data_IF_209683229654
#
_entry.id   IF_209683229654
#
_cell.length_a   1.000
_cell.length_b   1.000
_cell.length_c   1.000
_cell.angle_alpha   90.00
_cell.angle_beta   90.00
_cell.angle_gamma   90.00
#
_symmetry.space_group_name_H-M   'P 1'
#
loop_
_entity.id
_entity.type
_entity.pdbx_description
1 polymer ?
#
# COMPACT_ATOMS: atom_id res chain seq x y z
N UNK A 1 11.81 9.56 -1.86
CA UNK A 1 12.34 10.64 -1.08
C UNK A 1 11.31 12.03 -2.92
N UNK A 2 12.19 11.39 -3.98
CA UNK A 2 11.65 11.81 -5.08
C UNK A 2 10.80 12.32 -5.16
N UNK A 3 9.28 11.97 -4.88
CA UNK A 3 7.83 12.30 -5.42
C UNK A 3 7.61 13.74 -4.10
N UNK A 4 8.27 13.23 -2.94
CA UNK A 4 8.08 14.34 -1.99
C UNK A 4 8.82 15.85 -2.58
N UNK A 5 10.09 16.04 -3.19
CA UNK A 5 10.50 16.83 -3.88
C UNK A 5 9.46 17.33 -4.55
N UNK A 6 8.86 16.78 -5.74
CA UNK A 6 8.03 16.91 -6.56
C UNK A 6 6.61 17.78 -6.15
N UNK A 7 6.23 17.24 -5.16
CA UNK A 7 4.71 17.90 -4.35
C UNK A 7 5.03 18.98 -3.91
N UNK A 8 6.20 19.19 -3.28
CA UNK A 8 6.96 20.21 -2.43
C UNK A 8 7.32 21.71 -3.71
N UNK A 9 7.75 20.88 -5.03
CA UNK A 9 8.24 22.06 -6.05
C UNK A 9 7.13 22.29 -6.71
N UNK A 10 5.61 21.98 -6.97
CA UNK A 10 4.51 21.72 -7.24
C UNK A 10 4.06 22.97 -6.37
N UNK A 11 4.02 22.95 -5.32
CA UNK A 11 3.37 23.49 -4.01
C UNK A 11 1.71 24.23 -4.19
N UNK A 12 1.02 23.40 -4.66
CA UNK A 12 -0.71 23.67 -4.87
C UNK A 12 -0.77 22.42 -3.85
N UNK A 13 -2.41 22.68 -2.95
CA UNK A 13 -3.17 22.72 -1.83
C UNK A 13 -3.97 21.05 -2.20
N UNK A 14 -4.02 21.42 -3.88
CA UNK A 14 -4.62 20.09 -4.32
C UNK A 14 -3.71 18.96 -5.02
N UNK A 15 -2.58 19.03 -4.76
CA UNK A 15 -1.28 18.07 -5.30
C UNK A 15 -1.13 17.08 -4.02
N UNK A 16 -1.15 16.30 -3.86
CA UNK A 16 -0.30 15.10 -2.41
C UNK A 16 -0.20 14.12 -2.80
N UNK A 17 0.22 13.47 -2.35
CA UNK A 17 1.24 11.35 -2.70
C UNK A 17 0.04 10.77 -2.37
N UNK A 18 -0.11 9.55 -2.84
CA UNK A 18 0.13 7.91 -2.28
C UNK A 18 0.92 7.32 -2.09
N UNK A 19 0.78 6.21 -1.48
CA UNK A 19 2.10 5.67 -0.65
C UNK A 19 1.15 4.16 -1.20
N UNK A 20 2.43 3.03 -1.51
CA UNK A 20 1.94 1.97 -2.60
C UNK A 20 2.94 0.95 -1.72
N UNK A 21 2.80 0.08 -0.79
CA UNK A 21 3.22 -0.60 -0.32
C UNK A 21 4.05 -2.23 -1.56
N UNK A 22 3.44 -1.96 -2.58
CA UNK A 22 4.31 -3.02 -3.64
C UNK A 22 5.06 -2.36 -4.74
N UNK A 23 5.28 -0.99 -4.49
CA UNK A 23 5.99 -0.41 -4.92
C UNK A 23 6.75 -0.09 -4.24
N UNK A 24 6.81 0.40 -2.86
CA UNK A 24 8.06 0.70 -2.48
C UNK A 24 9.04 -0.61 -1.58
N UNK A 25 8.39 -1.89 -1.57
CA UNK A 25 8.38 -3.08 -1.64
C UNK A 25 10.07 -3.34 -2.66
N UNK A 26 9.72 -2.52 -4.03
CA UNK A 26 10.80 -2.90 -5.06
C UNK A 26 12.03 -1.26 -5.06
N UNK A 27 11.47 -0.32 -4.42
CA UNK A 27 12.36 0.71 -5.08
C UNK A 27 12.99 1.10 -3.79
N UNK A 28 12.21 1.00 -2.40
CA UNK A 28 12.42 1.87 -1.76
C UNK A 28 13.74 1.00 -0.45
N UNK A 29 15.13 1.50 -0.02
CA UNK A 29 15.81 1.06 0.46
C UNK A 29 15.24 0.67 2.23
N UNK A 30 14.39 1.36 2.69
CA UNK A 30 14.21 1.29 4.11
C UNK A 30 12.60 1.81 4.45
N UNK A 31 11.63 0.76 4.19
CA UNK A 31 10.29 1.41 4.34
C UNK A 31 10.12 1.96 4.94
N UNK A 32 9.90 1.98 6.91
CA UNK A 32 10.15 3.25 7.69
C UNK A 32 10.46 4.68 7.24
N UNK A 33 12.01 4.64 6.67
CA UNK A 33 11.84 5.97 6.60
C UNK A 33 11.49 6.62 5.44
N UNK A 34 11.15 5.64 4.03
CA UNK A 34 10.13 6.70 3.14
C UNK A 34 8.57 6.83 3.35
N UNK A 35 7.99 5.69 4.69
CA UNK A 35 7.18 6.47 5.15
C UNK A 35 6.82 7.60 5.92
N UNK A 36 8.06 7.37 6.76
CA UNK A 36 8.73 8.97 7.55
C UNK A 36 8.73 10.03 6.53
N UNK A 37 9.24 10.07 5.62
CA UNK A 37 9.66 11.10 5.12
C UNK A 37 8.36 11.86 4.34
N UNK A 38 7.31 10.70 3.32
CA UNK A 38 5.98 11.15 2.86
C UNK A 38 5.09 11.39 3.83
N UNK A 39 4.60 10.68 4.91
CA UNK A 39 3.38 10.84 5.58
C UNK A 39 3.03 12.05 5.69
N UNK A 40 3.28 13.68 5.39
CA UNK A 40 3.42 14.68 5.73
C UNK A 40 2.21 15.25 4.14
N UNK A 41 2.50 14.32 3.30
CA UNK A 41 1.76 14.83 1.78
C UNK A 41 0.77 13.52 1.41
N UNK A 42 1.36 12.46 2.00
CA UNK A 42 0.41 11.64 2.33
C UNK A 42 -0.73 11.43 2.41
N UNK A 43 -2.15 11.07 1.44
CA UNK A 43 -3.51 11.16 1.42
C UNK A 43 -4.11 9.95 1.52
N UNK A 44 -3.91 8.56 0.39
CA UNK A 44 -4.21 7.47 0.55
C UNK A 44 -2.83 6.55 0.78
N UNK A 45 -3.17 5.82 0.81
CA UNK A 45 -2.18 4.15 1.39
C UNK A 45 -2.60 2.66 0.70
N UNK A 46 -1.82 2.83 -0.18
CA UNK A 46 -2.56 1.39 -1.06
C UNK A 46 -1.72 -0.10 -0.88
N UNK A 47 -2.72 -0.99 0.48
CA UNK A 47 -2.11 -1.77 0.90
C UNK A 47 -2.20 -2.91 -0.55
N UNK A 48 -1.65 -3.33 -1.10
CA UNK A 48 -0.93 -3.67 -2.07
C UNK A 48 0.40 -5.27 -1.96
N UNK A 49 0.18 -6.84 -1.81
CA UNK A 49 1.38 -7.56 -1.58
C UNK A 49 2.41 -7.51 -2.77
N UNK A 50 3.63 -7.78 -2.24
CA UNK A 50 4.23 -8.05 -3.03
C UNK A 50 4.76 -8.67 -4.97
N UNK A 51 3.31 -9.52 -4.66
CA UNK A 51 3.00 -10.04 -6.08
C UNK A 51 1.38 -9.63 -6.30
N UNK A 52 1.40 -8.83 -5.78
CA UNK A 52 -0.36 -8.41 -5.93
C UNK A 52 -1.74 -8.83 -5.69
N UNK A 53 -1.47 -10.35 -4.58
CA UNK A 53 -2.20 -11.11 -3.87
C UNK A 53 -2.85 -10.88 -2.78
N UNK A 54 -3.12 -10.96 -2.07
CA UNK A 54 -4.24 -11.07 -0.92
C UNK A 54 -2.63 -10.26 0.37
N UNK A 55 -3.18 -9.37 1.10
CA UNK A 55 -2.14 -8.77 1.34
C UNK A 55 -1.95 -9.37 2.53
N UNK A 56 -0.75 -9.72 3.04
CA UNK A 56 -0.29 -10.48 4.23
C UNK A 56 -0.11 -12.49 4.12
N UNK A 57 -0.10 -11.89 2.74
CA UNK A 57 0.20 -13.48 2.37
C UNK A 57 1.77 -13.81 1.30
N UNK A 58 2.30 -12.73 1.57
CA UNK A 58 3.68 -12.14 1.00
C UNK A 58 4.96 -12.19 1.78
N UNK A 59 5.80 -10.88 1.30
CA UNK A 59 6.86 -10.88 1.98
C UNK A 59 6.81 -9.30 2.28
N UNK A 60 6.09 -8.40 1.88
CA UNK A 60 5.53 -6.94 2.26
C UNK A 60 6.38 -6.88 3.72
N UNK A 61 6.90 -5.60 4.25
CA UNK A 61 7.50 -5.73 5.13
C UNK A 61 6.15 -4.92 6.05
N UNK A 62 5.18 -5.77 6.39
CA UNK A 62 3.80 -5.00 7.29
C UNK A 62 3.91 -4.81 8.47
N UNK A 63 4.56 -5.37 9.10
CA UNK A 63 4.87 -4.81 10.77
C UNK A 63 5.57 -3.71 10.57
N UNK A 64 6.89 -3.21 9.85
CA UNK A 64 7.45 -1.81 9.97
C UNK A 64 6.73 -0.87 9.17
N UNK A 65 5.91 -1.45 7.99
CA UNK A 65 4.76 -0.31 7.51
C UNK A 65 3.83 0.08 8.60
N UNK A 66 3.21 -0.79 9.37
CA UNK A 66 1.97 -0.10 10.10
C UNK A 66 2.34 0.17 11.14
N UNK A 67 3.60 -0.19 11.82
CA UNK A 67 4.53 0.41 12.86
C UNK A 67 4.64 1.79 12.58
N UNK A 68 5.11 1.92 11.33
CA UNK A 68 5.67 3.21 11.15
C UNK A 68 4.36 4.10 10.74
N UNK A 69 3.47 3.54 10.08
CA UNK A 69 2.31 4.76 9.66
C UNK A 69 1.60 5.31 11.40
N UNK A 70 1.70 3.94 12.07
CA UNK A 70 1.10 4.66 13.08
C UNK A 70 1.69 5.66 13.79
N UNK A 71 3.03 5.29 14.16
CA UNK A 71 4.01 5.81 14.75
C UNK A 71 3.72 7.79 14.18
N UNK A 72 3.51 7.99 12.82
CA UNK A 72 3.93 9.36 12.41
C UNK A 72 2.58 9.72 12.37
N UNK A 73 1.51 9.06 12.82
CA UNK A 73 0.21 9.43 13.10
C UNK A 73 -0.79 9.79 11.76
N UNK A 74 -0.38 9.02 10.63
CA UNK A 74 -1.37 8.47 9.59
C UNK A 74 -2.44 8.05 9.80
N UNK A 75 -3.73 8.92 9.54
CA UNK A 75 -5.10 8.55 9.87
C UNK A 75 -6.09 9.05 8.54
N UNK A 76 -5.34 8.96 7.43
CA UNK A 76 -6.02 8.87 6.51
C UNK A 76 -6.33 7.43 5.71
N UNK A 77 -6.96 7.34 3.92
CA UNK A 77 -7.17 6.48 3.66
C UNK A 77 -6.24 5.09 3.73
N UNK A 78 -6.83 3.83 3.97
CA UNK A 78 -6.13 2.55 3.43
C UNK A 78 -6.72 1.88 2.52
N UNK A 79 -6.12 1.40 1.15
CA UNK A 79 -7.04 0.89 0.33
C UNK A 79 -6.63 -0.43 -0.03
N UNK A 80 -7.07 -2.07 -0.31
CA UNK A 80 -6.37 -2.78 -0.90
C UNK A 80 -6.53 -2.67 -2.54
N UNK A 81 -5.05 -2.61 -3.11
CA UNK A 81 -5.18 -2.80 -4.50
C UNK A 81 -4.45 -4.27 -4.80
N UNK A 82 -5.08 -5.15 -5.26
CA UNK A 82 -4.87 -6.49 -5.62
C UNK A 82 -5.52 -6.81 -7.86
N UNK A 83 -4.95 -7.85 -7.79
CA UNK A 83 -4.87 -8.21 -9.13
C UNK A 83 -5.17 -9.75 -9.46
N UNK A 84 -6.88 -9.58 -10.56
CA UNK A 84 -6.61 -11.22 -10.79
C UNK A 84 -6.55 -11.34 -12.39
N UNK A 85 -7.47 -12.06 -12.98
CA UNK A 85 -7.68 -12.22 -14.34
C UNK A 85 -8.61 -11.75 -15.01
N UNK A 86 -10.13 -10.94 -14.00
CA UNK A 86 -11.16 -10.68 -14.09
C UNK A 86 -11.15 -9.12 -14.97
N UNK A 87 -9.92 -8.39 -15.68
CA UNK A 87 -9.75 -7.59 -16.38
C UNK A 87 -8.62 -7.51 -17.36
N UNK A 88 -9.00 -8.00 -18.19
CA UNK A 88 -7.73 -8.15 -19.26
C UNK A 88 -7.14 -6.81 -19.93
N UNK A 89 -7.91 -5.69 -19.78
CA UNK A 89 -7.33 -4.51 -19.84
C UNK A 89 -6.02 -4.30 -19.14
N UNK A 90 -6.44 -4.17 -17.58
CA UNK A 90 -5.53 -4.27 -16.66
C UNK A 90 -4.54 -4.99 -16.76
N UNK A 91 -5.14 -6.68 -16.73
CA UNK A 91 -4.20 -7.99 -16.75
C UNK A 91 -2.95 -7.45 -17.56
N UNK A 92 -2.93 -7.10 -18.67
CA UNK A 92 -1.71 -6.60 -19.76
C UNK A 92 -0.73 -5.57 -19.07
N UNK A 93 -1.62 -4.75 -18.58
CA UNK A 93 -0.53 -3.59 -17.97
C UNK A 93 0.07 -3.46 -16.55
N UNK A 94 -0.45 -4.78 -15.76
CA UNK A 94 -0.01 -4.97 -14.37
C UNK A 94 0.73 -6.41 -14.60
N UNK A 95 0.77 -6.64 -15.85
CA UNK A 95 1.44 -8.22 -15.99
C UNK A 95 1.10 -9.38 -15.26
N UNK A 96 -0.15 -9.48 -15.09
CA UNK A 96 -0.40 -10.69 -13.92
C UNK A 96 -0.79 -12.04 -15.00
N UNK A 97 -0.03 -13.16 -14.72
CA UNK A 97 0.08 -14.11 -15.43
C UNK A 97 -0.46 -15.59 -14.64
N UNK A 98 -0.87 -15.33 -13.41
CA UNK A 98 -1.05 -16.21 -12.22
C UNK A 98 -2.93 -15.69 -11.70
N UNK A 99 -3.00 -16.84 -11.33
CA UNK A 99 -4.12 -16.64 -10.60
C UNK A 99 -3.99 -16.44 -9.07
N UNK A 100 -3.96 -15.41 -8.87
CA UNK A 100 -3.44 -14.90 -7.33
C UNK A 100 -4.66 -14.98 -6.17
N UNK A 101 -5.67 -15.35 -6.32
CA UNK A 101 -6.55 -15.63 -5.45
C UNK A 101 -8.07 -16.54 -5.87
N UNK A 102 -8.70 -16.84 -5.32
CA UNK A 102 -10.09 -17.51 -5.53
C UNK A 102 -11.21 -17.26 -6.15
N UNK A 103 -11.28 -16.00 -5.67
CA UNK A 103 -12.22 -14.69 -5.80
C UNK A 103 -11.92 -13.56 -5.54
N UNK A 104 -12.72 -12.95 -6.02
CA UNK A 104 -13.05 -11.26 -5.48
C UNK A 104 -13.42 -11.15 -3.72
N UNK A 105 -14.17 -11.91 -3.86
CA UNK A 105 -14.69 -11.83 -2.45
C UNK A 105 -13.58 -12.19 -1.10
N UNK A 106 -13.43 -13.17 -1.57
CA UNK A 106 -12.19 -13.83 -0.83
C UNK A 106 -11.03 -12.73 -0.34
N UNK A 107 -10.76 -12.72 -1.46
CA UNK A 107 -9.62 -11.47 -1.32
C UNK A 107 -10.11 -10.45 -0.71
N UNK A 108 -11.17 -9.95 -1.09
CA UNK A 108 -11.84 -8.10 0.19
C UNK A 108 -12.04 -8.96 1.49
N UNK A 109 -12.37 -10.03 1.89
CA UNK A 109 -12.46 -10.59 3.21
C UNK A 109 -11.35 -10.52 3.98
N UNK A 110 -10.56 -11.31 3.57
CA UNK A 110 -8.90 -11.82 3.78
C UNK A 110 -8.58 -10.07 3.96
N UNK A 111 -8.16 -9.71 3.34
CA UNK A 111 -7.64 -8.57 2.99
C UNK A 111 -8.06 -7.37 4.17
N UNK A 112 -9.31 -7.51 4.56
CA UNK A 112 -10.18 -6.50 5.31
C UNK A 112 -10.08 -6.95 6.95
N UNK A 113 -9.68 -8.61 7.13
CA UNK A 113 -9.61 -9.20 8.37
C UNK A 113 -7.98 -8.67 8.63
N UNK A 114 -6.78 -8.77 7.93
CA UNK A 114 -5.42 -8.72 7.34
C UNK A 114 -5.26 -7.58 8.26
N UNK A 115 -6.18 -6.29 7.32
CA UNK A 115 -6.01 -5.25 7.90
C UNK A 115 -6.58 -4.77 9.20
N UNK A 116 -7.73 -4.84 9.78
CA UNK A 116 -8.10 -5.00 10.94
C UNK A 116 -7.06 -5.87 11.78
N UNK A 117 -6.66 -6.49 11.78
CA UNK A 117 -5.69 -7.39 12.68
C UNK A 117 -4.43 -6.23 13.16
N UNK A 118 -3.88 -6.08 11.70
CA UNK A 118 -3.00 -5.13 11.92
C UNK A 118 -2.70 -3.55 12.33
N UNK A 119 -4.19 -3.26 12.52
CA UNK A 119 -4.39 -1.79 12.93
C UNK A 119 -4.72 -2.20 14.66
N UNK A 120 -5.31 -3.06 14.74
CA UNK A 120 -5.78 -3.52 16.58
C UNK A 120 -4.24 -3.73 17.11
N UNK A 121 -3.19 -4.48 16.60
CA UNK A 121 -2.31 -4.66 17.30
C UNK A 121 -1.57 -2.99 18.00
N UNK A 122 -1.85 -2.32 17.07
CA UNK A 122 -1.19 -0.95 17.27
C UNK A 122 -1.73 0.41 17.66
N UNK A 123 -3.20 0.01 18.09
CA UNK A 123 -4.09 0.97 18.53
C UNK A 123 -4.18 0.55 20.35
N UNK A 124 -3.35 1.51 20.89
CA UNK A 124 -2.97 1.09 22.05
C UNK A 124 -3.15 2.59 23.06
#
# INVERSE_FOLDING_TARGET
AQTVRFVQAVDHPNVRMMYDTFHANIEEKEIPAAIRAAVPWTVLVHISENDRSIPGTGHVHWDETFDTLQATGYDGWMVVEAFGLALPNIVAATKIWRKMFPSEDQLATDALAFMKTQVAKRRR
#
